data_IF_537666554346
#
_entry.id   IF_537666554346
#
_cell.length_a   1.000
_cell.length_b   1.000
_cell.length_c   1.000
_cell.angle_alpha   90.00
_cell.angle_beta   90.00
_cell.angle_gamma   90.00
#
_symmetry.space_group_name_H-M   'P 1'
#
loop_
_entity.id
_entity.type
_entity.pdbx_description
1 polymer ?
#
# COMPACT_ATOMS: atom_id res chain seq x y z
N UNK A 1 -12.85 -34.43 16.25
CA UNK A 1 -12.81 -33.24 17.21
C UNK A 1 -12.72 -32.23 16.17
N UNK A 2 -13.42 -30.90 16.15
CA UNK A 2 -13.25 -29.66 14.54
C UNK A 2 -12.00 -28.90 15.47
N UNK A 3 -11.42 -28.68 14.39
CA UNK A 3 -10.60 -27.87 14.19
C UNK A 3 -10.90 -26.18 14.47
N UNK A 4 -10.45 -25.36 15.14
CA UNK A 4 -10.60 -24.19 15.82
C UNK A 4 -10.41 -23.39 14.07
N UNK A 5 -11.22 -22.33 13.55
CA UNK A 5 -10.69 -21.20 12.64
C UNK A 5 -9.14 -21.34 12.13
N UNK A 6 -8.60 -20.68 13.23
CA UNK A 6 -7.61 -20.48 13.05
C UNK A 6 -6.05 -21.65 12.95
N UNK A 7 -6.50 -22.83 13.13
CA UNK A 7 -6.00 -24.08 13.22
C UNK A 7 -6.21 -24.59 11.56
N UNK A 8 -7.56 -24.38 10.74
CA UNK A 8 -7.95 -24.79 9.41
C UNK A 8 -7.06 -23.57 8.49
N UNK A 9 -6.73 -22.67 8.82
CA UNK A 9 -6.13 -21.28 8.31
C UNK A 9 -4.42 -22.09 8.23
N UNK A 10 -4.09 -21.99 9.42
CA UNK A 10 -2.83 -22.61 9.49
C UNK A 10 -2.19 -24.01 9.01
N UNK A 11 -3.01 -25.05 9.15
CA UNK A 11 -3.14 -26.56 7.93
C UNK A 11 -2.88 -26.09 6.62
N UNK A 12 -4.23 -25.31 5.91
CA UNK A 12 -4.57 -24.59 4.65
C UNK A 12 -2.81 -24.13 4.15
N UNK A 13 -2.26 -23.11 4.95
CA UNK A 13 -1.29 -22.44 4.59
C UNK A 13 -0.47 -23.94 4.77
N UNK A 14 0.10 -24.57 5.20
CA UNK A 14 1.12 -25.54 5.48
C UNK A 14 1.01 -26.21 4.17
N UNK A 15 -0.52 -27.12 3.68
CA UNK A 15 -0.72 -27.91 3.00
C UNK A 15 0.04 -27.20 1.63
N UNK A 16 -0.66 -25.89 1.05
CA UNK A 16 -0.12 -25.02 0.02
C UNK A 16 1.27 -25.03 -0.38
N UNK A 17 1.77 -25.10 1.22
CA UNK A 17 3.30 -24.31 1.03
C UNK A 17 3.74 -26.28 0.11
N UNK A 18 3.83 -26.94 1.15
CA UNK A 18 4.15 -28.74 0.60
C UNK A 18 3.65 -28.93 -0.97
N UNK A 19 2.58 -28.35 -0.99
CA UNK A 19 2.38 -28.65 -2.82
C UNK A 19 3.10 -27.83 -3.65
N UNK A 20 3.05 -26.89 -3.10
CA UNK A 20 3.89 -25.38 -4.10
C UNK A 20 5.28 -26.51 -4.31
N UNK A 21 5.81 -26.84 -3.17
CA UNK A 21 7.47 -27.38 -2.82
C UNK A 21 7.00 -28.95 -4.03
N UNK A 22 6.64 -29.72 -3.55
CA UNK A 22 5.95 -31.02 -4.59
C UNK A 22 6.03 -30.70 -6.23
N UNK A 23 5.23 -29.42 -6.81
CA UNK A 23 5.00 -29.01 -7.92
C UNK A 23 6.78 -29.03 -8.46
N UNK A 24 7.15 -27.75 -7.67
CA UNK A 24 8.54 -27.56 -7.83
C UNK A 24 9.70 -28.42 -8.51
N UNK A 25 9.88 -29.38 -7.34
CA UNK A 25 10.49 -30.88 -7.31
C UNK A 25 10.09 -31.81 -8.85
N UNK A 26 8.66 -31.58 -9.18
CA UNK A 26 8.23 -32.61 -10.05
C UNK A 26 8.42 -31.76 -11.41
N UNK A 27 8.93 -30.66 -11.64
CA UNK A 27 9.06 -30.12 -12.90
C UNK A 27 7.87 -28.94 -13.00
N UNK A 28 6.52 -29.72 -12.51
CA UNK A 28 5.32 -28.91 -13.38
C UNK A 28 5.45 -27.01 -12.78
N UNK A 29 5.91 -26.91 -11.74
CA UNK A 29 6.06 -25.58 -11.41
C UNK A 29 7.10 -24.46 -12.14
N UNK A 30 7.31 -24.55 -13.31
CA UNK A 30 7.69 -23.72 -14.57
C UNK A 30 8.46 -22.30 -13.72
N UNK A 31 9.59 -22.19 -13.83
CA UNK A 31 10.41 -20.68 -13.18
C UNK A 31 10.12 -19.03 -13.41
N UNK A 32 8.86 -19.14 -12.63
CA UNK A 32 9.00 -17.20 -12.61
C UNK A 32 9.55 -16.77 -11.76
N UNK A 33 10.83 -16.09 -11.95
CA UNK A 33 11.45 -15.67 -12.89
C UNK A 33 12.78 -15.33 -11.89
N UNK A 34 13.88 -15.86 -13.30
CA UNK A 34 15.07 -15.31 -13.06
C UNK A 34 15.26 -13.77 -13.92
N UNK A 35 16.26 -13.07 -13.33
CA UNK A 35 16.38 -11.81 -13.84
C UNK A 35 16.69 -11.63 -15.36
N UNK A 36 16.16 -11.03 -16.16
CA UNK A 36 16.61 -10.57 -17.84
C UNK A 36 17.28 -9.30 -17.41
N UNK A 37 18.74 -9.84 -17.90
CA UNK A 37 19.75 -9.33 -18.43
C UNK A 37 18.92 -9.09 -19.83
N UNK A 38 19.04 -7.40 -20.53
CA UNK A 38 18.67 -7.74 -21.68
C UNK A 38 19.52 -7.91 -22.65
N UNK A 39 18.87 -8.95 -23.83
CA UNK A 39 18.69 -8.50 -25.25
C UNK A 39 17.92 -9.21 -26.11
N UNK A 40 17.36 -8.86 -27.08
CA UNK A 40 17.24 -9.14 -28.30
C UNK A 40 15.53 -9.22 -28.56
N UNK A 41 15.29 -9.06 -30.05
CA UNK A 41 13.73 -8.80 -30.16
C UNK A 41 12.82 -9.63 -30.53
N UNK A 42 11.54 -9.58 -30.26
CA UNK A 42 10.52 -9.78 -31.39
C UNK A 42 8.98 -10.06 -30.37
N UNK A 43 8.37 -8.95 -30.65
CA UNK A 43 6.91 -9.39 -30.12
C UNK A 43 5.83 -10.20 -31.50
N UNK A 44 4.59 -10.45 -31.47
CA UNK A 44 3.16 -10.38 -30.54
C UNK A 44 2.93 -11.67 -30.10
N UNK A 45 2.42 -12.12 -28.98
CA UNK A 45 1.66 -13.02 -28.29
C UNK A 45 0.52 -12.63 -27.21
N UNK A 46 -0.47 -12.14 -27.80
CA UNK A 46 -1.72 -11.97 -26.92
C UNK A 46 -2.72 -13.24 -26.44
N UNK A 47 -1.92 -12.62 -24.47
CA UNK A 47 -3.47 -13.92 -23.51
C UNK A 47 -3.42 -13.15 -22.54
N UNK A 48 -5.01 -12.66 -22.88
CA UNK A 48 -5.57 -12.01 -21.32
C UNK A 48 -5.74 -12.72 -20.58
N UNK A 49 -4.69 -12.89 -19.22
CA UNK A 49 -5.13 -13.47 -17.80
C UNK A 49 -5.54 -12.77 -17.19
N UNK A 50 -7.21 -12.21 -17.27
CA UNK A 50 -8.04 -12.11 -16.57
C UNK A 50 -7.56 -12.83 -14.68
N UNK A 51 -7.26 -12.65 -14.42
CA UNK A 51 -7.31 -12.67 -13.13
C UNK A 51 -7.82 -11.89 -11.49
N UNK A 52 -8.80 -11.12 -11.57
CA UNK A 52 -9.37 -10.43 -10.43
C UNK A 52 -9.45 -11.36 -9.20
N UNK A 53 -8.24 -10.87 -8.41
CA UNK A 53 -8.19 -11.95 -6.86
C UNK A 53 -9.04 -10.29 -6.31
N UNK A 54 -10.07 -10.78 -5.69
CA UNK A 54 -10.69 -9.83 -4.21
C UNK A 54 -9.23 -10.16 -3.14
N UNK A 55 -8.80 -8.71 -3.25
CA UNK A 55 -7.99 -8.47 -1.58
C UNK A 55 -9.03 -7.64 -0.44
N UNK A 56 -9.63 -8.95 -0.11
CA UNK A 56 -10.32 -8.70 0.89
C UNK A 56 -9.47 -9.29 2.49
N UNK A 57 -8.49 -8.22 2.47
CA UNK A 57 -7.61 -8.49 3.56
C UNK A 57 -7.99 -7.27 4.82
N UNK A 58 -9.30 -7.55 5.57
CA UNK A 58 -9.61 -6.63 6.58
C UNK A 58 -8.59 -7.04 7.91
N UNK A 59 -7.65 -6.83 7.29
CA UNK A 59 -6.28 -6.71 9.10
C UNK A 59 -6.66 -6.11 10.05
N UNK A 60 -7.43 -5.85 10.91
CA UNK A 60 -7.91 -5.65 12.34
C UNK A 60 -6.14 -5.82 13.18
N UNK A 61 -6.28 -4.88 13.13
CA UNK A 61 -4.76 -3.64 13.58
C UNK A 61 -5.40 -4.45 15.38
N UNK A 62 -4.87 -5.48 16.21
CA UNK A 62 -5.57 -5.62 17.44
C UNK A 62 -3.64 -5.20 18.13
N UNK A 63 -3.46 -3.97 18.89
CA UNK A 63 -2.40 -3.73 19.51
C UNK A 63 -1.57 -4.76 20.18
N UNK A 64 -0.43 -5.09 19.75
CA UNK A 64 0.37 -6.13 20.43
C UNK A 64 1.19 -5.61 21.22
N UNK A 65 0.53 -5.85 22.36
CA UNK A 65 1.24 -5.84 23.75
C UNK A 65 2.77 -6.73 23.58
N UNK A 66 3.62 -5.73 23.77
CA UNK A 66 5.06 -6.38 23.66
C UNK A 66 5.30 -7.19 24.61
N UNK A 67 5.81 -8.30 25.38
CA UNK A 67 6.83 -8.77 26.72
C UNK A 67 7.37 -7.65 27.50
N UNK A 68 7.39 -7.47 28.57
CA UNK A 68 8.59 -6.85 29.25
C UNK A 68 10.01 -7.89 29.21
N UNK A 69 10.52 -8.31 28.65
CA UNK A 69 11.80 -8.90 28.74
C UNK A 69 12.86 -8.15 29.57
N UNK A 70 12.96 -7.83 30.80
CA UNK A 70 14.06 -7.89 31.92
C UNK A 70 15.48 -8.47 31.55
N UNK A 71 16.53 -7.65 30.81
CA UNK A 71 17.07 -8.12 30.93
C UNK A 71 18.69 -7.31 31.78
N UNK A 72 18.77 -7.30 32.51
CA UNK A 72 20.20 -6.56 33.02
C UNK A 72 21.37 -6.57 32.71
N UNK A 73 22.24 -6.19 32.41
CA UNK A 73 23.82 -6.22 31.76
C UNK A 73 24.74 -4.68 31.71
N UNK A 74 24.91 -4.55 33.14
CA UNK A 74 26.10 -3.39 33.16
C UNK A 74 27.53 -3.89 31.90
N UNK A 75 27.58 -3.43 31.18
CA UNK A 75 28.98 -3.02 30.37
C UNK A 75 29.60 -2.00 30.52
N UNK A 76 30.34 -1.95 31.38
CA UNK A 76 31.64 -0.91 31.44
C UNK A 76 31.98 0.35 30.57
N UNK A 77 32.53 1.14 30.68
CA UNK A 77 33.01 1.83 29.99
C UNK A 77 34.78 1.18 29.44
N UNK A 78 35.03 0.95 28.31
CA UNK A 78 36.49 0.87 27.96
C UNK A 78 36.24 2.56 26.98
N UNK A 79 37.12 3.39 26.77
CA UNK A 79 37.52 4.18 26.25
C UNK A 79 38.86 3.79 25.41
N UNK A 80 38.49 3.63 23.90
CA UNK A 80 39.58 4.16 22.69
C UNK A 80 39.20 5.25 21.97
N UNK A 81 40.21 5.98 22.19
CA UNK A 81 40.24 6.99 20.75
C UNK A 81 39.77 7.51 19.96
N UNK A 82 40.05 8.57 19.47
CA UNK A 82 39.33 9.41 18.13
C UNK A 82 40.07 9.64 16.87
N UNK A 83 39.89 8.31 15.81
CA UNK A 83 40.45 9.39 14.57
C UNK A 83 40.11 8.00 13.39
N UNK A 84 38.91 8.68 12.74
CA UNK A 84 38.97 7.86 11.27
C UNK A 84 38.12 8.88 10.71
N UNK A 85 38.67 9.90 9.87
CA UNK A 85 37.85 10.73 8.40
C UNK A 85 37.39 9.43 7.26
N UNK A 86 36.08 9.18 7.76
CA UNK A 86 34.85 8.61 6.52
C UNK A 86 35.52 9.40 5.55
N UNK A 87 35.22 8.56 4.13
CA UNK A 87 35.73 9.86 2.70
C UNK A 87 34.43 10.33 2.76
N UNK A 88 34.41 11.52 2.71
CA UNK A 88 32.91 12.03 1.95
C UNK A 88 33.39 11.80 0.54
N UNK A 89 32.00 10.51 0.51
CA UNK A 89 30.97 10.52 -0.90
C UNK A 89 30.80 11.38 -1.30
N UNK A 90 31.35 11.94 -2.43
CA UNK A 90 30.87 13.27 -3.05
C UNK A 90 29.70 12.41 -4.46
N UNK A 91 28.17 12.54 -3.47
CA UNK A 91 27.25 12.23 -4.02
C UNK A 91 26.70 13.56 -5.22
N UNK A 92 27.23 13.57 -6.13
CA UNK A 92 26.91 14.76 -7.30
C UNK A 92 25.69 14.73 -7.67
N UNK A 93 24.87 15.96 -7.40
CA UNK A 93 23.35 16.23 -7.07
C UNK A 93 22.80 15.18 -8.40
N UNK A 94 21.88 14.43 -8.17
CA UNK A 94 21.04 13.93 -8.99
C UNK A 94 20.28 14.93 -9.98
N UNK A 95 20.71 15.19 -11.20
CA UNK A 95 19.58 16.17 -11.95
C UNK A 95 18.09 16.19 -11.48
N UNK A 96 17.54 16.66 -11.14
CA UNK A 96 16.05 16.05 -11.56
C UNK A 96 15.84 16.27 -13.18
N UNK A 97 15.65 15.19 -13.46
CA UNK A 97 14.96 15.16 -15.26
C UNK A 97 13.71 15.34 -14.48
N UNK A 98 13.66 16.77 -15.09
CA UNK A 98 12.25 17.11 -15.51
C UNK A 98 11.72 16.56 -16.50
N UNK A 99 11.36 15.44 -16.75
CA UNK A 99 10.17 14.85 -17.92
C UNK A 99 9.11 15.41 -18.08
N UNK A 100 9.03 16.71 -18.38
CA UNK A 100 7.09 17.27 -18.18
C UNK A 100 6.25 16.50 -19.18
N UNK A 101 5.46 15.77 -18.31
CA UNK A 101 4.23 14.88 -18.48
C UNK A 101 3.32 15.92 -19.93
N UNK A 102 3.65 17.17 -19.79
CA UNK A 102 2.65 18.26 -20.65
C UNK A 102 3.01 17.79 -22.47
N UNK A 103 4.08 17.28 -22.86
CA UNK A 103 4.31 17.10 -24.39
C UNK A 103 3.99 15.89 -24.91
N UNK A 104 3.08 14.94 -24.09
CA UNK A 104 2.70 13.74 -24.60
C UNK A 104 1.09 14.40 -24.81
N UNK A 105 0.45 15.28 -23.90
CA UNK A 105 -1.15 15.65 -24.39
C UNK A 105 -1.28 15.86 -26.13
N UNK A 106 -0.38 17.11 -26.46
CA UNK A 106 -0.16 17.28 -27.75
C UNK A 106 -0.10 16.40 -28.99
N UNK A 107 0.63 15.45 -29.08
CA UNK A 107 0.57 14.47 -29.99
C UNK A 107 -0.52 13.78 -30.26
N UNK A 108 -1.34 13.59 -29.72
CA UNK A 108 -3.14 12.96 -29.31
C UNK A 108 -4.24 14.02 -30.14
N UNK A 109 -3.99 15.14 -30.26
CA UNK A 109 -5.13 16.15 -30.74
C UNK A 109 -4.88 16.03 -32.05
N UNK A 110 -4.14 15.71 -32.82
CA UNK A 110 -4.20 15.30 -34.93
C UNK A 110 -4.21 14.26 -35.61
N UNK A 111 -4.88 13.20 -34.80
CA UNK A 111 -5.15 11.99 -35.21
C UNK A 111 -6.79 11.50 -35.13
N UNK A 112 -7.54 12.68 -35.09
CA UNK A 112 -9.16 12.65 -34.39
C UNK A 112 -9.71 13.05 -36.10
N UNK A 113 -9.49 13.74 -37.27
CA UNK A 113 -10.57 14.33 -37.86
C UNK A 113 -10.45 13.66 -39.27
N UNK A 114 -11.42 12.53 -39.32
CA UNK A 114 -11.71 11.39 -40.52
C UNK A 114 -12.56 10.36 -40.03
N UNK A 115 -13.80 10.08 -39.32
CA UNK A 115 -14.43 8.97 -39.42
C UNK A 115 -16.20 9.76 -38.61
N UNK A 116 -16.63 10.26 -39.64
CA UNK A 116 -17.82 10.84 -39.46
C UNK A 116 -18.59 10.38 -41.22
N UNK A 117 -18.85 9.19 -40.79
CA UNK A 117 -19.93 8.68 -41.17
C UNK A 117 -20.68 6.99 -40.95
N UNK A 118 -20.51 6.70 -39.94
CA UNK A 118 -21.35 5.26 -39.63
C UNK A 118 -22.81 5.75 -38.79
N UNK A 119 -23.26 7.16 -39.00
CA UNK A 119 -24.62 7.14 -38.13
C UNK A 119 -25.86 7.18 -38.59
N UNK A 120 -25.83 6.89 -40.08
CA UNK A 120 -26.98 7.22 -41.31
C UNK A 120 -27.59 5.76 -41.71
N UNK A 121 -27.07 4.65 -41.14
CA UNK A 121 -27.34 3.61 -41.76
C UNK A 121 -28.69 2.72 -40.63
N UNK A 122 -29.29 3.53 -39.72
CA UNK A 122 -30.42 2.71 -39.06
C UNK A 122 -31.79 3.11 -39.38
N UNK A 123 -31.76 2.29 -40.49
CA UNK A 123 -32.98 2.00 -41.14
C UNK A 123 -34.18 1.20 -40.10
N UNK A 124 -35.46 1.35 -39.92
CA UNK A 124 -36.31 0.68 -39.26
C UNK A 124 -36.12 -1.11 -39.37
N UNK A 125 -36.28 -1.63 -38.86
CA UNK A 125 -36.01 -3.04 -39.21
C UNK A 125 -34.90 -3.60 -39.15
N UNK A 126 -33.92 -3.31 -38.03
CA UNK A 126 -32.67 -4.43 -38.06
C UNK A 126 -33.16 -4.71 -36.33
N UNK A 127 -32.98 -6.58 -36.45
CA UNK A 127 -32.88 -6.91 -35.92
C UNK A 127 -32.59 -6.71 -34.21
N UNK A 128 -33.14 -6.52 -33.14
CA UNK A 128 -32.27 -6.32 -31.96
C UNK A 128 -31.22 -6.98 -31.30
N UNK A 129 -29.92 -6.28 -31.25
CA UNK A 129 -28.80 -6.31 -30.97
C UNK A 129 -28.81 -7.41 -29.84
N UNK A 130 -28.53 -8.64 -30.07
CA UNK A 130 -28.38 -9.80 -29.19
C UNK A 130 -27.21 -9.61 -28.04
N UNK A 131 -27.11 -8.48 -27.94
CA UNK A 131 -26.26 -8.12 -26.69
C UNK A 131 -26.54 -7.14 -25.90
N UNK A 132 -27.47 -6.87 -25.99
CA UNK A 132 -28.09 -5.48 -25.61
C UNK A 132 -27.99 -5.42 -23.89
N UNK A 133 -28.73 -6.71 -23.18
CA UNK A 133 -28.85 -7.07 -21.89
C UNK A 133 -27.11 -7.44 -21.90
N UNK A 134 -26.39 -7.30 -22.17
CA UNK A 134 -24.90 -8.05 -21.67
C UNK A 134 -24.34 -6.60 -21.63
N UNK A 135 -24.56 -5.57 -22.45
CA UNK A 135 -23.37 -4.37 -22.74
C UNK A 135 -24.59 -3.72 -20.96
N UNK A 136 -25.73 -3.33 -21.04
CA UNK A 136 -26.25 -2.94 -19.64
C UNK A 136 -26.43 -3.75 -18.74
N UNK A 137 -26.29 -4.84 -18.89
CA UNK A 137 -25.42 -5.49 -17.25
C UNK A 137 -23.74 -5.57 -16.93
N UNK A 138 -22.92 -5.42 -18.15
CA UNK A 138 -21.38 -5.00 -17.53
C UNK A 138 -21.57 -3.33 -17.53
N UNK A 139 -21.93 -2.56 -17.52
CA UNK A 139 -22.24 -0.79 -17.31
C UNK A 139 -22.56 -1.28 -15.82
N UNK A 140 -23.65 -1.55 -14.87
CA UNK A 140 -23.88 -1.44 -13.93
C UNK A 140 -23.01 -2.62 -13.04
N UNK A 141 -22.48 -3.48 -13.81
CA UNK A 141 -21.13 -3.64 -13.22
C UNK A 141 -20.10 -2.91 -12.88
N UNK A 142 -19.60 -1.91 -14.12
CA UNK A 142 -18.56 -0.73 -13.96
C UNK A 142 -18.91 0.02 -12.92
N UNK A 143 -20.13 0.10 -13.13
CA UNK A 143 -20.51 1.56 -11.84
C UNK A 143 -20.91 1.22 -10.46
N UNK A 144 -21.10 0.04 -10.45
CA UNK A 144 -21.08 -0.41 -8.84
C UNK A 144 -19.61 -0.91 -8.10
N UNK A 145 -18.47 -1.42 -9.29
CA UNK A 145 -17.27 -1.48 -8.77
C UNK A 145 -16.83 -0.04 -8.59
N UNK A 146 -17.07 1.14 -9.36
CA UNK A 146 -16.34 2.34 -9.55
C UNK A 146 -17.33 2.98 -7.97
N UNK A 147 -18.08 2.36 -7.89
CA UNK A 147 -18.82 3.07 -6.03
C UNK A 147 -18.16 2.35 -5.17
N UNK A 148 -17.93 1.43 -5.09
CA UNK A 148 -17.22 0.27 -4.08
C UNK A 148 -15.44 1.14 -4.08
N UNK A 149 -14.95 1.19 -5.29
CA UNK A 149 -13.36 2.27 -5.33
C UNK A 149 -13.65 3.38 -4.23
N UNK A 150 -14.60 4.46 -4.55
CA UNK A 150 -14.84 5.28 -4.00
C UNK A 150 -14.92 5.56 -2.15
N UNK A 151 -15.87 4.03 -2.46
CA UNK A 151 -15.85 4.08 -0.48
C UNK A 151 -15.06 3.63 0.21
N UNK A 152 -14.17 2.44 -0.37
CA UNK A 152 -12.66 1.82 0.13
C UNK A 152 -11.72 3.32 0.17
N UNK A 153 -11.70 4.42 -1.08
CA UNK A 153 -10.96 5.35 -0.84
C UNK A 153 -11.65 6.48 0.57
N UNK A 154 -12.63 6.65 0.90
CA UNK A 154 -13.42 7.70 1.69
C UNK A 154 -12.82 6.86 2.72
N UNK A 155 -13.16 5.67 3.37
CA UNK A 155 -12.70 4.59 4.36
C UNK A 155 -11.35 5.14 4.64
N UNK A 156 -10.31 4.91 3.48
CA UNK A 156 -8.69 4.85 3.82
C UNK A 156 -8.22 6.46 4.07
N UNK A 157 -8.98 7.28 3.54
CA UNK A 157 -8.62 8.64 3.82
C UNK A 157 -9.11 8.83 5.98
N UNK A 158 -10.22 8.62 5.70
CA UNK A 158 -10.89 8.88 7.15
C UNK A 158 -10.03 7.91 8.39
N UNK A 159 -9.49 7.07 7.89
CA UNK A 159 -8.69 6.26 8.96
C UNK A 159 -6.97 6.82 8.93
N UNK A 160 -7.42 7.13 8.05
CA UNK A 160 -5.51 7.53 7.61
C UNK A 160 -5.64 9.53 8.52
N UNK A 161 -6.62 10.04 8.53
CA UNK A 161 -6.62 11.28 9.37
C UNK A 161 -6.80 11.15 10.37
N UNK A 162 -7.58 10.13 10.87
CA UNK A 162 -7.81 9.28 12.40
C UNK A 162 -6.45 9.12 13.02
N UNK A 163 -5.45 8.27 12.16
CA UNK A 163 -3.72 8.01 12.71
C UNK A 163 -3.14 8.77 12.68
N UNK A 164 -3.04 10.09 11.74
CA UNK A 164 -2.39 11.35 12.12
C UNK A 164 -2.86 11.79 13.13
N UNK A 165 -4.29 12.16 13.73
CA UNK A 165 -4.18 13.28 14.34
C UNK A 165 -4.17 12.57 15.97
N UNK A 166 -3.94 11.31 16.32
CA UNK A 166 -3.55 10.40 17.40
C UNK A 166 -2.10 10.54 17.28
N UNK A 167 -1.62 10.48 16.37
CA UNK A 167 -0.04 10.11 16.31
C UNK A 167 0.23 11.84 16.60
N UNK A 168 0.17 12.83 15.92
CA UNK A 168 0.19 14.15 16.40
C UNK A 168 -0.29 14.73 18.29
N UNK A 169 -1.68 14.21 18.78
CA UNK A 169 -1.82 13.83 20.20
C UNK A 169 -0.75 13.21 20.89
N UNK A 170 -0.40 12.04 20.71
CA UNK A 170 0.98 11.08 21.10
C UNK A 170 2.52 12.30 20.73
N UNK A 171 2.82 12.65 19.91
CA UNK A 171 3.74 13.46 19.61
C UNK A 171 3.90 14.60 20.46
N UNK A 172 2.86 15.47 20.44
CA UNK A 172 2.48 16.09 21.25
C UNK A 172 2.83 16.63 22.64
N UNK A 173 1.99 15.01 23.31
CA UNK A 173 2.09 14.96 24.88
C UNK A 173 3.86 14.14 25.14
N UNK A 174 4.10 13.62 24.12
CA UNK A 174 5.55 13.46 24.55
C UNK A 174 6.41 14.98 24.44
N UNK A 175 6.25 15.95 23.60
CA UNK A 175 7.18 16.67 23.85
C UNK A 175 7.07 17.95 25.21
N UNK A 176 5.33 17.75 25.40
CA UNK A 176 5.04 18.78 26.36
C UNK A 176 6.22 17.84 27.56
N UNK A 177 5.95 16.69 27.63
CA UNK A 177 6.77 15.60 29.14
C UNK A 177 8.09 15.37 28.36
N UNK A 178 8.48 15.99 27.38
CA UNK A 178 9.91 16.03 27.24
C UNK A 178 10.63 17.30 27.38
N UNK A 179 10.16 18.53 27.09
CA UNK A 179 10.27 19.49 27.25
C UNK A 179 10.58 20.26 28.81
N UNK A 180 12.44 20.70 28.42
CA UNK A 180 12.55 21.44 29.72
C UNK A 180 12.87 22.76 29.63
N UNK A 181 13.69 24.13 30.66
CA UNK A 181 13.11 24.78 30.51
C UNK A 181 15.17 25.34 30.70
N UNK A 182 15.32 26.78 30.63
CA UNK A 182 17.22 26.60 30.34
C UNK A 182 17.54 26.48 31.33
N UNK A 183 16.88 25.93 32.38
CA UNK A 183 17.88 25.40 33.57
C UNK A 183 17.73 23.86 33.35
N UNK A 184 17.35 23.45 32.72
CA UNK A 184 17.62 21.76 32.43
C UNK A 184 16.48 21.20 33.26
N UNK A 185 15.73 21.91 33.86
CA UNK A 185 14.36 21.36 34.69
C UNK A 185 13.14 20.71 33.64
N UNK A 186 12.17 20.17 34.14
CA UNK A 186 11.11 19.93 33.99
C UNK A 186 9.99 21.02 34.07
N UNK A 187 9.68 21.54 33.00
CA UNK A 187 8.85 22.78 32.70
C UNK A 187 7.14 21.87 33.76
N UNK A 188 7.16 21.91 34.54
CA UNK A 188 6.31 21.70 35.45
C UNK A 188 4.48 22.01 35.25
N UNK A 189 4.71 23.17 34.84
CA UNK A 189 3.62 23.94 34.51
C UNK A 189 2.84 23.01 33.82
N UNK A 190 3.42 22.86 32.06
CA UNK A 190 2.62 22.13 30.72
C UNK A 190 2.41 20.47 31.43
N UNK A 191 3.29 19.97 32.26
CA UNK A 191 3.06 18.39 32.46
C UNK A 191 1.96 18.53 33.41
N UNK A 192 2.02 19.40 34.54
CA UNK A 192 0.17 19.49 34.70
C UNK A 192 -0.67 18.99 34.74
N UNK A 193 -1.14 20.81 33.75
CA UNK A 193 -1.89 20.61 32.58
C UNK A 193 -2.36 19.63 32.64
N UNK A 194 -1.65 18.99 31.37
CA UNK A 194 -1.50 17.58 30.58
C UNK A 194 -2.12 16.69 31.63
N UNK A 195 -1.35 16.67 33.08
CA UNK A 195 -1.88 15.45 33.89
C UNK A 195 -3.56 15.64 34.03
N UNK A 196 -3.87 16.57 34.57
CA UNK A 196 -5.02 17.57 34.96
C UNK A 196 -6.28 17.41 34.00
N UNK A 197 -6.01 17.36 32.54
CA UNK A 197 -6.44 16.80 31.39
C UNK A 197 -6.53 15.84 31.32
N UNK A 198 -5.88 14.66 31.68
CA UNK A 198 -5.59 13.03 31.68
C UNK A 198 -7.28 12.98 32.68
N UNK A 199 -6.76 13.37 33.93
CA UNK A 199 -7.43 12.81 35.05
C UNK A 199 -8.87 13.59 34.73
N UNK A 200 -9.33 14.55 34.61
CA UNK A 200 -10.60 14.85 33.71
C UNK A 200 -11.19 14.76 32.61
N UNK A 201 -10.55 14.33 31.73
CA UNK A 201 -11.19 13.82 30.18
C UNK A 201 -11.07 11.96 30.12
N UNK A 202 -10.57 11.87 31.05
CA UNK A 202 -10.13 10.19 31.50
C UNK A 202 -11.96 9.69 31.08
N UNK A 203 -12.87 9.19 30.17
CA UNK A 203 -13.37 8.17 30.02
C UNK A 203 -12.80 7.64 28.84
#
# INVERSE_FOLDING_TARGET
MKLNSKQKLIHNSRVKKSYAKLLAKEGYGGPSTPAITEDEATPPGNERHSSLLPDDNEAELAPRRAPQGKLAGNRSYSSCSPADPFPKIRISPLVPFLSTRSDIAKAVAKAGAKNRNITALTGPVSKPNPFKKAFEEAERIRAEREREVQERLRKKQDVAKAKKSAQRKRHHEATVMNKKNDRGQPNMRSRINLLLDKIQGGK
#
